data_IF_974710952029
#
_entry.id   IF_974710952029
#
_cell.length_a   1.000
_cell.length_b   1.000
_cell.length_c   1.000
_cell.angle_alpha   90.00
_cell.angle_beta   90.00
_cell.angle_gamma   90.00
#
_symmetry.space_group_name_H-M   'P 1'
#
loop_
_entity.id
_entity.type
_entity.pdbx_description
1 polymer ?
#
# COMPACT_ATOMS: atom_id res chain seq x y z
N UNK A 1 -16.55 -0.38 20.06
CA UNK A 1 -15.13 -0.01 20.37
C UNK A 1 -14.23 0.19 19.68
N UNK A 2 -13.81 1.69 18.45
CA UNK A 2 -12.54 1.54 18.12
C UNK A 2 -11.49 1.20 18.23
N UNK A 3 -10.70 -0.09 17.81
CA UNK A 3 -9.59 -0.38 17.43
C UNK A 3 -8.94 -0.05 17.98
N UNK A 4 -8.14 -0.36 19.08
CA UNK A 4 -6.50 -0.38 19.70
C UNK A 4 -5.30 -0.51 18.60
N UNK A 5 -5.69 -0.92 17.43
CA UNK A 5 -4.99 -0.81 16.44
C UNK A 5 -4.40 0.43 15.92
N UNK A 6 -5.29 1.64 16.37
CA UNK A 6 -5.32 3.02 15.49
C UNK A 6 -4.53 4.10 16.85
N UNK A 7 -4.62 3.30 18.50
CA UNK A 7 -3.94 4.75 18.99
C UNK A 7 -2.82 4.93 19.16
N UNK A 8 -1.92 4.13 18.84
CA UNK A 8 -0.16 3.81 18.70
C UNK A 8 0.21 3.89 18.22
N UNK A 9 0.00 5.06 16.59
CA UNK A 9 0.84 5.66 15.53
C UNK A 9 1.34 6.75 16.43
N UNK A 10 2.21 6.99 15.84
CA UNK A 10 3.34 8.46 16.06
C UNK A 10 2.85 9.24 15.09
N UNK A 11 2.65 10.35 15.25
CA UNK A 11 2.94 11.50 14.40
C UNK A 11 3.86 11.23 12.98
N UNK A 12 4.59 10.83 13.43
CA UNK A 12 5.67 10.53 11.63
C UNK A 12 4.87 9.54 11.07
N UNK A 13 4.59 8.43 12.08
CA UNK A 13 3.73 6.79 11.01
C UNK A 13 2.58 7.24 10.76
N UNK A 14 1.44 8.15 11.50
CA UNK A 14 0.09 8.95 10.42
C UNK A 14 0.29 9.63 9.27
N UNK A 15 1.71 10.49 9.11
CA UNK A 15 2.11 11.26 8.44
C UNK A 15 2.63 9.85 6.83
N UNK A 16 3.10 9.25 7.50
CA UNK A 16 3.44 8.20 6.37
C UNK A 16 1.83 7.31 5.72
N UNK A 17 1.17 6.97 6.41
CA UNK A 17 0.77 6.18 6.30
C UNK A 17 -0.77 7.33 5.18
N UNK A 18 -0.59 8.61 5.74
CA UNK A 18 -1.26 9.55 4.48
C UNK A 18 -0.89 9.63 3.59
N UNK A 19 0.49 9.81 3.49
CA UNK A 19 1.17 9.36 1.85
C UNK A 19 0.44 8.18 1.25
N UNK A 20 0.71 7.31 1.76
CA UNK A 20 0.62 5.82 1.58
C UNK A 20 -0.87 5.50 0.79
N UNK A 21 -2.15 6.60 1.58
CA UNK A 21 -3.36 6.37 1.07
C UNK A 21 -3.20 7.23 -0.29
N UNK A 22 -2.48 8.60 -0.23
CA UNK A 22 -2.75 9.30 -1.49
C UNK A 22 -2.38 8.73 -2.61
N UNK A 23 -1.11 7.71 -2.56
CA UNK A 23 -0.02 7.18 -3.29
C UNK A 23 -1.69 6.30 -3.68
N UNK A 24 -1.95 5.34 -3.09
CA UNK A 24 -3.14 4.07 -3.48
C UNK A 24 -4.06 4.97 -4.32
N UNK A 25 -4.75 6.30 -3.55
CA UNK A 25 -5.52 6.59 -4.81
C UNK A 25 -5.29 7.68 -5.62
N UNK A 26 -4.07 7.38 -6.13
CA UNK A 26 -3.63 8.11 -7.29
C UNK A 26 -3.14 7.20 -8.38
N UNK A 27 -2.87 6.03 -7.74
CA UNK A 27 -2.57 4.81 -8.55
C UNK A 27 -3.83 3.90 -9.26
N UNK A 28 -4.89 4.21 -8.26
CA UNK A 28 -6.45 3.36 -8.81
C UNK A 28 -6.94 4.57 -9.81
N UNK A 29 -6.66 5.67 -9.57
CA UNK A 29 -6.98 6.39 -11.10
C UNK A 29 -6.60 6.50 -11.93
N UNK A 30 -5.25 6.11 -11.89
CA UNK A 30 -4.62 5.40 -13.30
C UNK A 30 -4.39 3.94 -13.50
N UNK A 31 -5.26 2.89 -12.81
CA UNK A 31 -5.05 1.83 -13.11
C UNK A 31 -5.87 1.18 -14.41
N UNK A 32 -4.97 0.34 -15.11
CA UNK A 32 -6.73 -0.11 -16.02
C UNK A 32 -7.58 -0.78 -16.05
N UNK A 33 -7.58 -1.63 -14.31
CA UNK A 33 -8.78 -1.84 -13.93
C UNK A 33 -8.74 -1.20 -12.54
N UNK A 34 -9.50 0.07 -12.31
CA UNK A 34 -9.95 0.68 -11.18
C UNK A 34 -10.83 0.27 -10.21
N UNK A 35 -10.62 -0.28 -9.35
CA UNK A 35 -11.41 -0.98 -7.95
C UNK A 35 -12.13 0.08 -7.40
N UNK A 36 -13.36 -0.31 -6.67
CA UNK A 36 -13.96 0.06 -5.55
C UNK A 36 -12.96 0.23 -4.13
N UNK A 37 -12.22 1.99 -4.41
CA UNK A 37 -11.55 2.04 -3.31
C UNK A 37 -12.64 2.60 -2.05
N UNK A 38 -12.53 2.00 -0.77
CA UNK A 38 -12.83 2.35 0.59
C UNK A 38 -11.60 2.48 1.63
N UNK A 39 -11.88 4.13 2.24
CA UNK A 39 -11.31 4.15 3.09
C UNK A 39 -12.49 4.32 4.60
N UNK A 40 -12.60 3.07 5.42
CA UNK A 40 -12.94 3.23 6.99
C UNK A 40 -12.76 3.57 7.51
N UNK A 41 -13.46 3.79 8.58
CA UNK A 41 -12.80 4.40 10.21
C UNK A 41 -12.06 5.10 10.02
N UNK A 42 -12.47 6.04 8.97
CA UNK A 42 -11.37 7.19 9.10
C UNK A 42 -11.73 8.06 10.14
N UNK A 43 -10.77 8.44 10.63
CA UNK A 43 -10.80 9.59 12.07
C UNK A 43 -9.98 10.03 12.75
N UNK A 44 -9.40 10.58 14.01
CA UNK A 44 -8.35 10.78 15.03
C UNK A 44 -7.60 11.63 14.21
N UNK A 45 -6.12 11.13 14.11
CA UNK A 45 -4.77 12.20 13.83
C UNK A 45 -4.86 11.76 12.49
N UNK A 46 -5.30 10.82 11.50
CA UNK A 46 -5.26 10.46 10.25
C UNK A 46 -6.30 11.34 9.52
N UNK A 47 -7.43 11.71 10.23
CA UNK A 47 -8.20 12.56 9.32
C UNK A 47 -7.67 14.09 9.49
N UNK A 48 -7.00 14.22 10.97
CA UNK A 48 -6.66 15.44 11.08
C UNK A 48 -5.04 16.00 9.92
N UNK A 49 -4.34 14.96 9.89
CA UNK A 49 -3.10 14.56 9.57
C UNK A 49 -3.93 14.95 7.33
N UNK A 50 -4.85 14.36 7.09
CA UNK A 50 -5.33 14.92 5.77
C UNK A 50 -6.30 16.28 5.61
N UNK A 51 -6.84 16.55 6.63
CA UNK A 51 -7.34 18.04 6.28
C UNK A 51 -6.36 19.19 6.59
N UNK A 52 -5.21 19.04 7.54
CA UNK A 52 -4.07 20.40 7.41
C UNK A 52 -3.37 19.94 6.11
N UNK A 53 -3.34 19.25 5.73
CA UNK A 53 -1.69 18.52 4.33
C UNK A 53 -2.23 18.12 3.44
N UNK A 54 -3.88 18.03 3.04
CA UNK A 54 -4.65 17.54 1.66
C UNK A 54 -5.83 18.22 1.71
N UNK A 55 -5.99 19.32 1.95
CA UNK A 55 -7.93 19.98 2.08
C UNK A 55 -7.62 19.31 1.18
N UNK A 56 -7.86 18.87 -0.36
CA UNK A 56 -8.54 18.43 -2.02
C UNK A 56 -9.16 17.18 -1.42
N UNK A 57 -8.62 16.41 -0.45
CA UNK A 57 -9.11 14.83 -0.51
C UNK A 57 -10.65 15.14 0.01
N UNK A 58 -11.46 16.31 0.48
CA UNK A 58 -12.60 16.62 0.40
C UNK A 58 -13.33 16.04 -1.44
N UNK A 59 -12.67 15.80 -2.19
CA UNK A 59 -12.86 16.62 -3.50
C UNK A 59 -12.30 15.29 -3.95
N UNK A 60 -11.84 14.00 -3.61
CA UNK A 60 -11.42 13.21 -4.35
C UNK A 60 -12.87 12.26 -4.94
N UNK A 61 -12.55 11.63 -6.29
CA UNK A 61 -13.54 11.05 -6.83
C UNK A 61 -13.55 9.84 -6.90
N UNK A 62 -14.05 8.68 -7.18
CA UNK A 62 -14.32 7.42 -7.14
C UNK A 62 -13.30 6.75 -6.04
N UNK A 63 -13.79 7.26 -5.16
CA UNK A 63 -13.59 6.81 -3.62
C UNK A 63 -14.65 6.40 -2.23
N UNK A 64 -14.82 5.83 -1.92
CA UNK A 64 -15.60 5.76 -0.76
C UNK A 64 -14.93 5.90 0.65
N UNK A 65 -14.66 6.93 1.28
CA UNK A 65 -14.46 7.85 2.68
C UNK A 65 -15.92 7.51 3.64
N UNK A 66 -15.32 6.60 4.82
CA UNK A 66 -16.44 6.37 5.87
C UNK A 66 -15.60 6.40 7.08
N UNK A 67 -16.52 6.88 8.08
CA UNK A 67 -16.32 6.79 9.04
C UNK A 67 -16.25 5.70 10.32
N UNK A 68 -17.66 4.87 9.76
CA UNK A 68 -17.50 3.91 9.97
C UNK A 68 -16.55 2.35 9.78
N UNK A 69 -16.73 1.21 10.48
CA UNK A 69 -16.31 -0.08 10.52
C UNK A 69 -16.23 -0.72 9.38
N UNK A 70 -15.12 -1.10 8.96
CA UNK A 70 -15.41 -2.15 7.26
C UNK A 70 -16.19 -3.33 7.54
N UNK A 71 -16.94 -3.62 9.17
CA UNK A 71 -17.96 -4.70 8.90
C UNK A 71 -19.21 -4.14 9.19
N UNK A 72 -19.29 -2.34 8.90
CA UNK A 72 -20.73 -1.68 9.05
C UNK A 72 -20.98 -1.44 7.82
N UNK A 73 -20.22 -1.77 6.54
CA UNK A 73 -20.36 -1.07 5.27
C UNK A 73 -20.24 -2.25 4.63
N UNK A 74 -19.67 -3.20 4.39
CA UNK A 74 -19.39 -4.54 4.01
C UNK A 74 -19.95 -5.89 4.86
N UNK A 75 -20.59 -7.30 4.20
CA UNK A 75 -21.14 -7.83 4.22
C UNK A 75 -20.08 -8.82 4.96
N UNK A 76 -19.99 -9.50 6.24
CA UNK A 76 -18.91 -10.38 7.14
C UNK A 76 -18.37 -11.31 5.58
N UNK A 77 -19.48 -11.93 5.28
CA UNK A 77 -19.01 -13.27 4.04
C UNK A 77 -18.48 -12.95 3.18
N UNK A 78 -18.31 -11.23 2.68
CA UNK A 78 -17.68 -10.68 1.56
C UNK A 78 -16.27 -10.32 1.94
N UNK A 79 -16.23 -10.47 2.78
CA UNK A 79 -14.65 -9.93 3.48
C UNK A 79 -13.64 -10.67 3.95
N UNK A 80 -12.28 -9.98 2.66
CA UNK A 80 -11.20 -10.45 2.84
C UNK A 80 -10.12 -9.83 3.62
N UNK A 81 -9.80 -10.02 4.87
CA UNK A 81 -8.67 -9.69 5.08
C UNK A 81 -6.99 -10.06 5.06
N UNK A 82 -6.66 -9.01 4.42
CA UNK A 82 -5.11 -9.36 3.71
C UNK A 82 -4.06 -9.23 4.99
N UNK A 83 -3.37 -10.36 5.02
CA UNK A 83 -1.96 -10.48 6.08
C UNK A 83 -0.96 -11.69 6.18
N UNK A 84 -0.30 -10.86 6.47
CA UNK A 84 1.13 -11.19 6.19
C UNK A 84 1.30 -12.83 7.13
N UNK A 85 0.50 -13.04 8.33
CA UNK A 85 0.56 -14.13 9.34
C UNK A 85 -0.32 -14.66 8.93
N UNK A 86 -1.26 -15.00 7.73
CA UNK A 86 -2.47 -15.72 7.58
C UNK A 86 -1.74 -17.37 7.22
N UNK A 87 -2.04 -18.05 7.79
CA UNK A 87 -1.76 -19.69 6.87
C UNK A 87 -2.01 -19.69 6.03
N UNK A 88 -3.15 -19.49 5.46
CA UNK A 88 -4.14 -19.24 4.32
C UNK A 88 -3.27 -18.20 3.09
N UNK A 89 -2.67 -19.04 2.12
CA UNK A 89 -2.15 -18.13 0.71
C UNK A 89 -3.56 -18.05 -0.30
N UNK A 90 -3.61 -16.74 -0.80
CA UNK A 90 -4.13 -16.11 -1.61
C UNK A 90 -3.67 -16.72 -3.16
N UNK A 91 -4.19 -17.36 -3.80
CA UNK A 91 -4.31 -17.47 -5.11
C UNK A 91 -4.71 -16.61 -6.26
N UNK A 92 -5.80 -16.64 -6.12
CA UNK A 92 -6.62 -15.86 -6.80
C UNK A 92 -7.27 -14.65 -6.46
N UNK A 93 -8.12 -13.32 -7.26
CA UNK A 93 -8.88 -12.52 -6.89
C UNK A 93 -10.04 -12.93 -7.02
N UNK A 94 -11.15 -12.87 -6.43
CA UNK A 94 -12.70 -13.52 -6.69
C UNK A 94 -13.59 -11.65 -6.76
N UNK A 95 -13.79 -11.25 -7.68
CA UNK A 95 -14.64 -10.15 -7.91
C UNK A 95 -15.89 -10.06 -6.92
N UNK A 96 -16.14 -10.82 -6.44
CA UNK A 96 -16.96 -11.00 -5.41
C UNK A 96 -16.78 -10.56 -4.16
N UNK A 97 -15.48 -10.02 -3.81
CA UNK A 97 -15.07 -10.17 -2.28
C UNK A 97 -14.89 -8.83 -2.27
N UNK A 98 -14.47 -8.55 -0.74
CA UNK A 98 -14.00 -7.39 -0.67
C UNK A 98 -12.55 -7.37 0.17
N UNK A 99 -11.73 -6.58 -0.52
CA UNK A 99 -10.10 -7.20 0.37
C UNK A 99 -9.80 -6.32 1.15
N UNK A 100 -9.62 -6.52 2.94
CA UNK A 100 -9.00 -5.44 3.67
C UNK A 100 -7.74 -4.99 3.84
N UNK A 101 -7.03 -4.02 3.57
CA UNK A 101 -5.51 -4.25 3.77
C UNK A 101 -5.62 -3.16 5.13
N UNK A 102 -4.48 -3.57 6.43
CA UNK A 102 -4.28 -3.13 7.73
C UNK A 102 -3.94 -1.59 6.96
N UNK A 103 -4.53 -0.38 7.56
CA UNK A 103 -4.11 0.99 7.36
C UNK A 103 -3.09 1.08 8.36
N UNK A 104 -2.26 0.76 8.51
CA UNK A 104 -0.95 0.63 9.71
C UNK A 104 0.45 0.90 8.81
N UNK A 105 0.83 1.38 9.88
CA UNK A 105 2.40 1.73 9.80
C UNK A 105 3.18 1.52 10.66
N UNK A 106 3.59 0.29 11.38
CA UNK A 106 4.00 -0.08 12.84
C UNK A 106 5.47 -0.85 12.82
N UNK A 107 6.08 -0.71 11.40
CA UNK A 107 7.21 -0.90 11.21
C UNK A 107 7.78 -2.76 11.82
N UNK A 108 6.54 -3.32 11.77
CA UNK A 108 6.11 -4.85 12.02
C UNK A 108 6.60 -4.90 13.66
N UNK A 109 6.53 -4.25 14.41
CA UNK A 109 6.39 -4.44 15.71
C UNK A 109 5.18 -4.77 16.25
N UNK A 110 3.97 -5.34 15.89
CA UNK A 110 2.92 -5.68 16.10
C UNK A 110 2.85 -6.96 15.38
N UNK A 111 3.25 -7.86 15.51
CA UNK A 111 3.65 -9.10 14.36
C UNK A 111 2.12 -9.76 14.95
N UNK A 112 1.43 -10.39 13.78
CA UNK A 112 -0.21 -11.37 14.15
C UNK A 112 -1.16 -9.86 13.96
N UNK A 113 -1.02 -8.23 14.73
CA UNK A 113 -2.63 -8.04 15.69
C UNK A 113 -3.81 -7.90 14.16
N UNK A 114 -3.25 -7.71 13.24
CA UNK A 114 -4.35 -7.78 11.65
C UNK A 114 -4.91 -9.15 11.81
N UNK A 115 -4.16 -10.43 11.96
CA UNK A 115 -4.37 -11.83 11.69
C UNK A 115 -5.73 -12.58 12.95
N UNK A 116 -4.86 -11.92 14.01
CA UNK A 116 -6.13 -11.87 15.49
C UNK A 116 -7.14 -11.10 15.22
N UNK A 117 -7.06 -10.32 14.71
CA UNK A 117 -8.12 -9.46 14.56
C UNK A 117 -9.27 -9.97 13.18
N UNK A 118 -9.13 -10.52 12.76
CA UNK A 118 -9.77 -10.95 11.52
C UNK A 118 -10.23 -12.16 12.05
N UNK A 119 -9.32 -13.34 12.87
CA UNK A 119 -9.83 -14.29 13.25
C UNK A 119 -11.02 -13.84 14.72
N UNK A 120 -10.77 -13.01 15.31
CA UNK A 120 -11.53 -12.48 16.41
C UNK A 120 -12.90 -11.90 15.50
N UNK A 121 -13.85 -11.64 14.52
CA UNK A 121 -14.32 -10.91 13.95
C UNK A 121 -14.63 -12.09 13.10
N UNK A 122 -14.30 -13.30 13.10
CA UNK A 122 -14.44 -14.60 11.98
C UNK A 122 -14.64 -14.16 10.82
N UNK A 123 -13.87 -13.25 10.05
CA UNK A 123 -13.92 -13.07 8.61
C UNK A 123 -12.82 -13.72 8.52
N UNK A 124 -12.80 -13.82 6.88
CA UNK A 124 -11.72 -14.98 6.08
C UNK A 124 -10.57 -13.58 6.07
N UNK A 125 -8.86 -14.24 6.13
CA UNK A 125 -8.29 -13.63 5.96
C UNK A 125 -7.17 -14.98 5.10
N UNK A 126 -6.23 -13.96 4.11
CA UNK A 126 -5.07 -14.45 3.97
C UNK A 126 -3.94 -13.76 3.54
N UNK A 127 -3.12 -14.32 3.17
CA UNK A 127 -1.67 -13.88 3.05
C UNK A 127 -1.32 -13.73 1.08
N UNK A 128 -0.61 -12.95 1.16
CA UNK A 128 -0.05 -12.78 -0.87
C UNK A 128 0.81 -13.80 -0.87
N UNK A 129 0.73 -14.53 -2.28
CA UNK A 129 1.89 -15.71 -2.15
C UNK A 129 3.14 -14.94 -2.74
N UNK A 130 3.68 -14.49 -1.66
CA UNK A 130 5.29 -13.57 -1.85
C UNK A 130 6.12 -15.19 -1.74
N UNK A 131 5.88 -15.99 -0.76
CA UNK A 131 6.93 -17.60 -1.02
C UNK A 131 6.91 -18.10 -1.65
N UNK A 132 6.39 -17.93 -2.60
CA UNK A 132 6.23 -18.53 -4.17
C UNK A 132 6.99 -18.15 -4.94
N UNK A 133 7.43 -16.85 -5.59
CA UNK A 133 8.04 -15.80 -6.41
C UNK A 133 9.28 -14.86 -5.90
N UNK A 134 9.14 -15.07 -4.81
CA UNK A 134 10.00 -13.68 -4.35
C UNK A 134 11.19 -14.44 -3.48
N UNK A 135 12.34 -14.36 -3.00
CA UNK A 135 13.55 -15.09 -1.85
C UNK A 135 13.65 -13.07 -1.47
N UNK A 136 13.24 -12.87 -0.88
CA UNK A 136 13.37 -11.39 0.16
C UNK A 136 14.18 -12.24 1.42
N UNK A 137 15.57 -11.48 1.50
CA UNK A 137 16.15 -11.42 2.96
C UNK A 137 15.91 -10.60 3.68
N UNK A 138 14.72 -10.16 3.60
CA UNK A 138 14.10 -9.27 4.49
C UNK A 138 12.45 -9.79 5.14
N UNK A 139 12.50 -8.91 6.01
CA UNK A 139 10.83 -9.49 6.29
C UNK A 139 9.42 -9.37 5.58
N UNK A 140 8.19 -10.34 5.03
CA UNK A 140 8.00 -10.40 3.94
C UNK A 140 6.43 -9.62 4.53
N UNK A 141 6.76 -8.54 5.50
CA UNK A 141 5.61 -7.10 5.58
C UNK A 141 5.94 -6.12 4.31
N UNK A 142 4.94 -6.38 3.89
CA UNK A 142 4.82 -4.96 3.18
C UNK A 142 4.41 -4.05 3.49
N UNK A 143 4.56 -2.28 2.61
CA UNK A 143 3.48 -1.17 3.27
C UNK A 143 2.23 -0.88 2.50
N UNK A 144 1.48 -0.21 3.09
CA UNK A 144 0.11 -0.58 2.75
C UNK A 144 0.09 -0.31 1.02
N UNK A 145 0.56 0.98 0.30
CA UNK A 145 0.33 0.89 -0.62
C UNK A 145 1.01 -0.05 -1.93
N UNK A 146 2.20 -1.04 -1.22
CA UNK A 146 2.85 -1.87 -2.29
C UNK A 146 1.71 -3.01 -2.21
N UNK A 147 0.84 -3.35 -1.44
CA UNK A 147 -0.13 -4.27 -1.08
C UNK A 147 -1.31 -3.88 -2.05
N UNK A 148 -1.73 -2.64 -2.31
CA UNK A 148 -2.58 -1.91 -2.94
C UNK A 148 -2.29 -1.88 -4.65
N UNK A 149 -0.72 -1.52 -4.74
CA UNK A 149 -0.16 -1.39 -5.93
C UNK A 149 -0.23 -3.23 -6.52
N UNK A 150 0.28 -3.93 -5.54
CA UNK A 150 0.19 -5.37 -6.30
C UNK A 150 -0.86 -6.01 -6.58
N UNK A 151 -2.45 -5.79 -5.66
CA UNK A 151 -3.73 -5.76 -6.56
C UNK A 151 -3.85 -5.32 -7.90
N UNK A 152 -3.99 -3.88 -8.02
CA UNK A 152 -3.95 -3.65 -9.24
C UNK A 152 -2.98 -4.27 -10.36
N UNK A 153 -1.84 -4.35 -10.08
CA UNK A 153 -0.95 -4.86 -11.03
C UNK A 153 -1.40 -6.35 -11.33
N UNK A 154 -1.46 -7.36 -10.21
CA UNK A 154 -2.35 -8.48 -10.55
C UNK A 154 -3.85 -8.39 -11.54
N UNK A 155 -4.72 -7.43 -11.17
CA UNK A 155 -5.96 -7.37 -11.71
C UNK A 155 -5.81 -6.99 -13.05
N UNK A 156 -4.54 -6.34 -13.78
CA UNK A 156 -4.30 -5.99 -15.59
C UNK A 156 -3.59 -7.27 -15.98
N UNK A 157 -2.32 -7.94 -14.97
CA UNK A 157 -2.02 -9.23 -15.67
C UNK A 157 -1.98 -10.52 -15.66
N UNK A 158 -3.04 -10.62 -14.31
CA UNK A 158 -3.24 -12.28 -14.28
C UNK A 158 -2.01 -12.73 -13.82
N UNK A 159 -0.84 -12.40 -13.31
CA UNK A 159 -0.08 -13.23 -12.74
C UNK A 159 0.54 -12.15 -11.24
N UNK A 160 0.58 -12.84 -10.43
CA UNK A 160 1.57 -12.57 -8.95
C UNK A 160 2.70 -12.28 -9.23
N UNK A 161 3.59 -13.35 -10.14
CA UNK A 161 4.66 -13.10 -10.17
C UNK A 161 5.06 -11.49 -11.12
N UNK A 162 4.34 -11.32 -11.83
CA UNK A 162 4.72 -10.04 -12.59
C UNK A 162 4.21 -9.40 -11.61
N UNK A 163 3.22 -9.26 -11.07
CA UNK A 163 2.64 -8.19 -10.38
C UNK A 163 4.07 -7.82 -9.11
N UNK A 164 4.24 -8.95 -8.81
CA UNK A 164 5.23 -8.57 -7.74
C UNK A 164 6.38 -7.57 -8.35
N UNK A 165 7.02 -8.07 -9.69
CA UNK A 165 8.28 -7.59 -9.82
C UNK A 165 8.23 -6.48 -10.56
N UNK A 166 6.77 -6.19 -10.52
CA UNK A 166 6.51 -4.52 -11.44
C UNK A 166 6.43 -3.49 -9.80
N UNK A 167 5.89 -4.00 -8.67
CA UNK A 167 6.13 -3.18 -7.60
C UNK A 167 7.05 -3.18 -6.61
N UNK A 168 7.71 -4.37 -6.87
CA UNK A 168 8.42 -4.32 -5.33
C UNK A 168 10.12 -4.09 -5.81
N UNK A 169 10.30 -3.09 -5.11
CA UNK A 169 12.08 -2.66 -5.69
C UNK A 169 13.31 -3.75 -5.85
N UNK A 170 13.41 -3.76 -6.79
CA UNK A 170 15.00 -4.91 -7.29
C UNK A 170 15.82 -5.13 -6.77
N UNK A 171 16.46 -3.74 -5.70
CA UNK A 171 17.04 -4.10 -4.53
C UNK A 171 16.93 -4.83 -3.04
N UNK A 172 15.38 -5.44 -3.06
CA UNK A 172 14.87 -6.42 -2.08
C UNK A 172 15.56 -7.70 -2.34
N UNK A 173 16.25 -7.90 -3.19
CA UNK A 173 16.29 -8.92 -3.55
C UNK A 173 15.54 -9.75 -4.55
N UNK A 174 14.46 -9.59 -5.02
CA UNK A 174 13.34 -10.12 -6.01
C UNK A 174 13.94 -10.78 -7.20
N UNK A 175 14.43 -12.15 -6.54
CA UNK A 175 14.96 -13.23 -7.54
C UNK A 175 13.54 -14.28 -7.52
N UNK A 176 13.27 -14.15 -9.01
CA UNK A 176 12.35 -15.06 -9.44
C UNK A 176 12.43 -17.01 -9.15
N UNK A 177 11.87 -17.36 -8.88
CA UNK A 177 11.82 -18.77 -8.16
C UNK A 177 12.19 -19.78 -9.63
N UNK A 178 13.10 -19.49 -10.23
CA UNK A 178 12.95 -20.82 -11.38
C UNK A 178 13.13 -20.46 -12.75
N UNK A 179 13.87 -18.67 -12.75
CA UNK A 179 14.31 -17.97 -13.97
C UNK A 179 15.37 -17.90 -13.72
N UNK A 180 16.23 -18.82 -14.84
CA UNK A 180 17.45 -18.79 -15.01
C UNK A 180 17.89 -16.65 -15.82
N UNK A 181 18.59 -16.31 -14.67
CA UNK A 181 18.99 -14.80 -15.23
C UNK A 181 20.28 -14.98 -16.15
N UNK A 182 19.42 -14.56 -17.81
CA UNK A 182 19.97 -14.36 -18.81
C UNK A 182 19.14 -13.12 -18.82
N UNK A 183 19.95 -12.01 -18.77
CA UNK A 183 20.22 -10.35 -19.64
C UNK A 183 19.33 -9.81 -18.62
N UNK A 184 20.13 -8.35 -18.19
CA UNK A 184 19.00 -7.66 -17.43
C UNK A 184 18.94 -6.09 -18.49
N UNK A 185 18.02 -5.59 -18.23
CA UNK A 185 17.89 -4.53 -19.54
C UNK A 185 18.34 -4.01 -18.99
N UNK A 186 18.94 -3.08 -20.21
CA UNK A 186 19.92 -1.47 -20.19
C UNK A 186 19.83 -0.53 -19.89
N UNK A 187 20.33 -0.14 -19.07
CA UNK A 187 19.87 1.77 -18.44
C UNK A 187 20.80 2.61 -19.64
N UNK A 188 19.20 2.96 -19.28
CA UNK A 188 19.54 4.80 -19.55
C UNK A 188 19.62 5.31 -19.30
N UNK A 189 20.51 5.75 -19.26
CA UNK A 189 21.59 7.05 -18.02
C UNK A 189 20.77 8.51 -18.91
N UNK A 190 19.65 9.01 -17.69
CA UNK A 190 19.41 10.28 -17.64
C UNK A 190 20.75 11.05 -17.02
N UNK A 191 21.47 11.68 -17.71
CA UNK A 191 22.17 12.91 -17.22
C UNK A 191 21.36 14.14 -17.02
N UNK A 192 21.92 14.27 -15.52
CA UNK A 192 21.34 15.59 -14.94
C UNK A 192 22.13 16.82 -15.48
N UNK A 193 21.07 17.73 -15.74
CA UNK A 193 21.65 18.82 -16.26
C UNK A 193 20.93 19.36 -15.85
N UNK A 194 20.59 20.30 -14.52
CA UNK A 194 20.19 21.39 -13.89
C UNK A 194 21.18 22.30 -13.41
N UNK A 195 21.96 23.40 -13.81
CA UNK A 195 22.67 24.27 -13.80
C UNK A 195 21.89 26.02 -12.71
N UNK A 196 21.83 25.96 -11.71
CA UNK A 196 21.31 26.96 -11.02
C UNK A 196 22.27 28.08 -11.69
N UNK A 197 21.70 28.97 -11.64
CA UNK A 197 22.62 30.91 -11.70
C UNK A 197 22.49 31.43 -10.61
N UNK A 198 23.37 31.35 -9.81
CA UNK A 198 23.96 32.17 -8.71
C UNK A 198 24.02 33.82 -9.16
N UNK A 199 23.01 34.65 -8.94
CA UNK A 199 22.96 35.69 -9.36
C UNK A 199 24.30 36.39 -8.30
N UNK A 200 25.48 36.64 -8.18
CA UNK A 200 26.03 37.53 -7.46
C UNK A 200 25.67 39.33 -7.54
N UNK A 201 25.33 39.44 -6.61
CA UNK A 201 24.99 41.82 -6.74
C UNK A 201 26.20 41.63 -5.87
N UNK A 202 27.64 42.26 -7.26
CA UNK A 202 28.56 43.31 -6.08
C UNK A 202 28.20 44.49 -5.80
N UNK A 203 28.25 45.13 -4.65
CA UNK A 203 28.68 46.40 -4.53
C UNK A 203 29.63 46.91 -4.87
N UNK A 204 30.22 47.47 -5.85
CA UNK A 204 31.36 49.17 -5.36
C UNK A 204 31.30 49.86 -6.44
N UNK A 205 31.12 51.22 -5.82
CA UNK A 205 31.85 52.80 -6.30
C UNK A 205 32.56 52.92 -7.40
N UNK A 206 31.91 54.02 -8.24
CA UNK A 206 32.85 55.65 -8.86
C UNK A 206 31.87 56.37 -8.69
#
# INVERSE_FOLDING_TARGET
QPSQLYSNMDSNDVHKLHKQIQRCYAENRRASHPVQFYLTSLGGQLRQSMDEKDKGWVNWKDIHIKTEHYTEVVSQEELVYLTSDSPNVLTELDPQRAYVIGGLVDHNHHKGVTFERATELGIRHAQLPLSSFVKMNSRKVLAVNHVFEIILAYLEKGSWQEAFFTVLPQRKGVVAVGWDATDPPKKDEETDSDSDPETTAQEERA
#
